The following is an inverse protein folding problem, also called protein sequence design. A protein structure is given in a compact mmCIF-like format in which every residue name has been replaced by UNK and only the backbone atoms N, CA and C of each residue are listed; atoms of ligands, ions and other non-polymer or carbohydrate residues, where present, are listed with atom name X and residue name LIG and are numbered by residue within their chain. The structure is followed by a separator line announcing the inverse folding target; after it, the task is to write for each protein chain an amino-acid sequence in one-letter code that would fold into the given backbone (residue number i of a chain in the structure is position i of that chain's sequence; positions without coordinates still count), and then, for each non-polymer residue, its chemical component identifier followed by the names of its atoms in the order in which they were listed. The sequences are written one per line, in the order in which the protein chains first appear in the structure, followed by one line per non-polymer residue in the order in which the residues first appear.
data_IF_039926527007
#
_entry.id   IF_039926527007
#
_cell.length_a   1.000
_cell.length_b   1.000
_cell.length_c   1.000
_cell.angle_alpha   90.00
_cell.angle_beta   90.00
_cell.angle_gamma   90.00
#
_symmetry.space_group_name_H-M   'P 1'
#
loop_
_entity.id
_entity.type
_entity.pdbx_description
1 polymer ?
#
# COMPACT_ATOMS: atom_id res chain seq x y z
N UNK A 1 41.62 15.31 -13.48
CA UNK A 1 40.25 13.92 -14.13
C UNK A 1 40.29 13.35 -12.83
N UNK A 2 39.53 13.52 -12.09
CA UNK A 2 39.11 13.16 -10.53
C UNK A 2 38.11 12.15 -10.96
N UNK A 3 37.98 10.41 -11.34
CA UNK A 3 37.40 9.36 -11.43
C UNK A 3 36.09 9.22 -10.24
N UNK A 4 34.74 9.55 -10.49
CA UNK A 4 33.71 9.28 -9.53
C UNK A 4 33.58 8.17 -9.64
N UNK A 5 33.85 7.00 -8.78
CA UNK A 5 33.27 5.65 -8.90
C UNK A 5 32.73 5.57 -7.66
N UNK A 6 31.07 5.84 -7.55
CA UNK A 6 30.66 5.44 -6.58
C UNK A 6 30.08 4.10 -6.49
N UNK A 7 30.97 3.77 -5.19
CA UNK A 7 30.86 2.10 -4.71
C UNK A 7 29.02 2.56 -4.35
N UNK A 8 28.20 2.15 -5.13
CA UNK A 8 26.69 1.76 -4.20
C UNK A 8 27.15 0.29 -3.35
N UNK A 9 26.27 0.85 -2.30
CA UNK A 9 26.87 -0.11 -1.34
C UNK A 9 25.66 -1.26 -1.16
N UNK A 10 25.56 -2.60 -1.05
CA UNK A 10 24.13 -3.25 -0.64
C UNK A 10 23.36 -2.28 0.08
N UNK A 11 23.62 -1.93 0.94
CA UNK A 11 23.11 -1.12 2.10
C UNK A 11 22.10 0.14 1.48
N UNK A 12 22.52 1.02 0.58
CA UNK A 12 22.08 1.95 -0.01
C UNK A 12 21.00 1.42 -1.18
N UNK A 13 21.13 0.15 -2.00
CA UNK A 13 20.59 -0.73 -2.19
C UNK A 13 19.38 -1.01 -2.21
N UNK A 14 19.27 -1.37 -1.17
CA UNK A 14 18.65 -2.05 0.06
C UNK A 14 17.15 -0.80 0.59
N UNK A 15 17.95 0.32 1.21
CA UNK A 15 17.43 1.56 1.39
C UNK A 15 16.43 2.18 0.39
N UNK A 16 17.45 2.28 -0.97
CA UNK A 16 16.44 2.37 -2.06
C UNK A 16 15.29 1.77 -2.34
N UNK A 17 15.73 0.57 -2.52
CA UNK A 17 14.30 -0.29 -2.71
C UNK A 17 12.69 -0.24 -1.71
N UNK A 18 13.46 -0.49 -0.41
CA UNK A 18 12.51 0.21 0.74
C UNK A 18 12.18 1.74 0.16
N UNK A 19 12.86 2.38 0.18
CA UNK A 19 11.64 3.73 -0.35
C UNK A 19 11.18 3.77 -1.33
N UNK A 20 11.45 3.45 -2.44
CA UNK A 20 11.24 2.90 -3.91
C UNK A 20 9.59 2.18 -3.37
N UNK A 21 9.32 0.59 -2.79
CA UNK A 21 8.48 0.20 -2.47
C UNK A 21 7.73 1.19 -1.57
N UNK A 22 7.74 2.28 -0.76
CA UNK A 22 6.81 2.58 -0.09
C UNK A 22 6.17 4.24 -0.88
N UNK A 23 6.89 4.25 -1.53
CA UNK A 23 6.53 5.62 -2.69
C UNK A 23 5.25 4.63 -3.55
N UNK A 24 5.62 3.53 -4.05
CA UNK A 24 4.94 2.66 -5.03
C UNK A 24 3.47 2.50 -3.98
N UNK A 25 3.98 2.01 -2.45
CA UNK A 25 2.36 1.47 -2.32
C UNK A 25 1.74 3.06 -2.12
N UNK A 26 2.24 4.04 -1.85
CA UNK A 26 0.99 5.57 -1.91
C UNK A 26 0.73 6.12 -2.91
N UNK A 27 1.01 5.37 -4.09
CA UNK A 27 0.59 5.45 -5.11
C UNK A 27 -0.81 4.95 -5.54
N UNK A 28 -0.55 3.46 -4.71
CA UNK A 28 -1.96 2.55 -5.03
C UNK A 28 -2.89 2.96 -4.31
N UNK A 29 -2.63 3.80 -2.87
CA UNK A 29 -3.26 4.05 -2.13
C UNK A 29 -4.47 5.14 -2.28
N UNK A 30 -3.79 5.61 -3.19
CA UNK A 30 -4.43 6.93 -4.13
C UNK A 30 -5.59 7.23 -5.23
N UNK A 31 -5.11 5.34 -6.08
CA UNK A 31 -6.14 4.53 -6.86
C UNK A 31 -7.40 3.76 -6.45
N UNK A 32 -6.87 3.09 -4.62
CA UNK A 32 -7.62 2.63 -4.17
C UNK A 32 -8.62 3.72 -3.74
N UNK A 33 -8.35 4.86 -2.79
CA UNK A 33 -9.21 5.98 -2.42
C UNK A 33 -9.84 6.52 -3.29
N UNK A 34 -9.25 6.80 -4.71
CA UNK A 34 -10.23 7.40 -5.86
C UNK A 34 -10.94 5.96 -6.83
N UNK A 35 -11.39 5.04 -5.80
CA UNK A 35 -12.43 3.92 -6.37
C UNK A 35 -11.91 3.66 -8.17
N UNK A 36 -10.90 3.90 -8.55
CA UNK A 36 -10.15 3.29 -9.93
C UNK A 36 -9.54 2.09 -10.28
N UNK A 37 -10.15 0.94 -10.48
CA UNK A 37 -10.20 -0.62 -10.12
C UNK A 37 -9.51 -0.72 -11.35
N UNK A 38 -9.83 -0.08 -12.54
CA UNK A 38 -8.88 -0.54 -13.90
C UNK A 38 -7.87 -0.52 -13.74
N UNK A 39 -7.46 1.38 -13.08
CA UNK A 39 -5.99 1.65 -13.07
C UNK A 39 -5.50 1.04 -12.12
N UNK A 40 -5.74 0.77 -10.70
CA UNK A 40 -5.21 -0.20 -9.45
C UNK A 40 -4.75 -1.37 -10.01
N UNK A 41 -5.25 -2.34 -11.29
CA UNK A 41 -5.31 -3.41 -11.59
C UNK A 41 -3.84 -3.50 -12.62
N UNK A 42 -3.65 -2.09 -13.57
CA UNK A 42 -3.02 -1.95 -14.62
C UNK A 42 -1.80 -1.72 -13.86
N UNK A 43 -1.68 -1.03 -12.26
CA UNK A 43 -0.71 -0.79 -11.93
C UNK A 43 -0.34 -2.06 -10.91
N UNK A 44 -1.07 -2.52 -10.51
CA UNK A 44 -0.69 -4.03 -9.91
C UNK A 44 0.09 -4.96 -10.89
N UNK A 45 -0.59 -5.47 -12.34
CA UNK A 45 0.12 -6.04 -13.42
C UNK A 45 1.48 -5.25 -13.76
N UNK A 46 2.09 -4.29 -13.58
CA UNK A 46 3.40 -3.33 -13.83
C UNK A 46 4.38 -3.73 -13.10
N UNK A 47 3.84 -3.76 -11.40
CA UNK A 47 4.62 -4.07 -10.75
C UNK A 47 5.23 -5.51 -10.44
N UNK A 48 3.79 -6.34 -10.94
CA UNK A 48 4.18 -7.93 -11.00
C UNK A 48 5.27 -8.43 -12.35
N UNK A 49 5.20 -8.16 -13.46
CA UNK A 49 5.78 -7.89 -14.41
C UNK A 49 7.42 -6.85 -14.14
N UNK A 50 7.40 -6.27 -13.63
CA UNK A 50 9.05 -5.20 -12.59
C UNK A 50 9.15 -6.49 -11.98
N UNK A 51 8.98 -7.66 -11.33
CA UNK A 51 9.84 -8.65 -10.57
C UNK A 51 9.61 -8.28 -8.91
N UNK A 52 8.42 -7.23 -8.72
CA UNK A 52 7.88 -7.13 -7.34
C UNK A 52 7.05 -8.61 -6.70
N UNK A 53 7.66 -8.84 -5.74
CA UNK A 53 7.18 -9.92 -4.87
C UNK A 53 5.84 -9.93 -4.09
N UNK A 54 4.65 -10.74 -4.32
CA UNK A 54 3.45 -10.48 -3.85
C UNK A 54 3.67 -10.42 -2.57
N UNK A 55 4.01 -11.44 -1.84
CA UNK A 55 4.37 -11.49 -0.44
C UNK A 55 4.62 -10.32 0.25
N UNK A 56 5.89 -9.37 -0.24
CA UNK A 56 6.27 -8.30 -0.02
C UNK A 56 5.61 -6.89 -0.16
N UNK A 57 4.76 -7.06 -1.68
CA UNK A 57 4.08 -6.10 -1.72
C UNK A 57 2.56 -6.28 -1.02
N UNK A 58 2.39 -7.42 -0.21
CA UNK A 58 1.21 -7.46 0.88
C UNK A 58 1.74 -7.22 2.01
N UNK A 59 2.98 -7.21 2.38
CA UNK A 59 3.80 -6.58 3.53
C UNK A 59 3.41 -5.07 3.40
N UNK A 60 3.95 -4.61 2.39
CA UNK A 60 3.85 -2.64 2.16
C UNK A 60 2.34 -2.58 2.12
N UNK A 61 1.25 -2.89 1.85
CA UNK A 61 -0.02 -2.60 2.09
C UNK A 61 -0.67 -2.79 3.04
N UNK A 62 -0.74 -3.56 3.93
CA UNK A 62 -0.59 -3.97 4.91
C UNK A 62 -0.37 -2.50 6.04
N UNK A 63 1.02 -2.43 5.96
CA UNK A 63 1.75 -1.10 6.59
C UNK A 63 0.77 0.02 5.86
N UNK A 64 1.20 0.54 4.59
CA UNK A 64 -0.03 1.29 4.75
C UNK A 64 -1.43 1.67 5.11
N UNK A 65 -1.96 0.44 4.65
CA UNK A 65 -3.95 0.62 6.01
C UNK A 65 -3.46 0.70 7.10
N UNK A 66 -2.43 0.13 8.20
CA UNK A 66 -2.45 0.79 9.74
C UNK A 66 -2.36 2.37 9.06
N UNK A 67 -1.69 2.63 8.58
CA UNK A 67 -1.11 4.44 8.82
C UNK A 67 -2.74 5.05 8.13
N UNK A 68 -3.26 4.24 7.20
CA UNK A 68 -4.62 4.91 6.36
C UNK A 68 -5.26 4.63 8.12
N UNK A 69 -5.38 3.89 8.93
CA UNK A 69 -6.36 4.06 9.74
C UNK A 69 -5.59 4.85 10.92
N UNK A 70 -4.54 5.05 11.53
CA UNK A 70 -3.88 5.86 12.25
C UNK A 70 -4.19 7.18 11.26
N UNK A 71 -3.86 7.59 10.80
CA UNK A 71 -4.19 9.07 9.74
C UNK A 71 -6.04 9.54 9.68
N UNK A 72 -6.98 8.10 9.73
CA UNK A 72 -8.41 8.12 9.76
C UNK A 72 -8.52 8.87 11.43
N UNK A 73 -8.09 8.74 12.34
CA UNK A 73 -8.16 8.71 13.78
C UNK A 73 -7.55 10.22 14.33
N UNK A 74 -6.42 10.76 13.60
CA UNK A 74 -5.87 12.16 13.65
C UNK A 74 -6.83 13.16 13.54
N UNK A 75 -7.18 13.94 14.70
CA UNK A 75 -7.28 15.39 14.81
C UNK A 75 -6.82 15.89 15.09
N UNK A 76 -7.27 17.35 14.43
CA UNK A 76 -6.67 19.19 14.80
C UNK A 76 -4.99 19.21 13.68
N UNK A 77 -4.86 17.94 12.92
CA UNK A 77 -3.93 18.46 12.20
C UNK A 77 -4.02 19.84 11.20
N UNK A 78 -3.29 20.98 11.16
CA UNK A 78 -3.37 22.12 10.53
C UNK A 78 -2.51 21.83 9.07
N UNK A 79 -1.28 21.28 9.07
CA UNK A 79 -0.40 20.96 7.63
C UNK A 79 0.01 19.40 8.07
N UNK A 80 1.18 19.08 6.88
CA UNK A 80 1.55 17.95 6.50
C UNK A 80 3.02 17.71 7.48
N UNK A 81 3.51 18.91 8.20
CA UNK A 81 4.84 18.09 8.85
C UNK A 81 4.05 17.75 10.44
N UNK A 82 2.91 18.44 10.81
CA UNK A 82 2.33 18.00 12.31
C UNK A 82 1.68 16.54 11.82
N UNK A 83 1.18 16.09 10.71
CA UNK A 83 0.94 15.12 10.39
C UNK A 83 1.99 14.09 9.77
N UNK A 84 3.39 14.33 9.49
CA UNK A 84 5.08 13.46 9.68
C UNK A 84 4.90 13.52 11.15
N UNK A 85 4.89 13.98 11.89
CA UNK A 85 4.96 13.82 13.61
C UNK A 85 4.16 12.83 14.11
N UNK A 86 2.94 12.72 13.82
CA UNK A 86 1.78 12.05 14.48
C UNK A 86 1.97 10.82 13.84
N UNK A 87 2.09 10.70 12.94
CA UNK A 87 2.21 9.39 11.85
C UNK A 87 3.43 8.76 11.86
N UNK A 88 4.34 9.21 12.30
CA UNK A 88 5.81 8.63 12.30
C UNK A 88 6.54 9.00 10.71
N UNK A 89 6.57 9.15 9.80
CA UNK A 89 6.40 9.17 8.75
C UNK A 89 7.02 10.32 7.60
N UNK A 90 7.03 10.41 6.40
CA UNK A 90 8.02 11.91 5.66
C UNK A 90 6.74 12.54 5.44
N UNK A 91 6.91 14.16 5.56
CA UNK A 91 5.55 15.10 5.42
C UNK A 91 4.77 14.41 3.88
N UNK A 92 5.59 14.15 2.64
CA UNK A 92 4.56 14.24 1.59
C UNK A 92 3.87 12.78 1.93
N UNK A 93 4.29 11.73 2.56
CA UNK A 93 3.41 10.25 3.12
C UNK A 93 2.64 10.76 3.67
N UNK A 94 2.72 11.55 4.88
CA UNK A 94 1.87 11.90 5.66
C UNK A 94 0.72 12.53 4.90
N UNK A 95 0.98 13.70 4.55
CA UNK A 95 -0.07 14.48 3.78
C UNK A 95 -1.02 13.29 2.63
N UNK A 96 -0.30 12.64 1.57
CA UNK A 96 -1.39 11.66 1.08
C UNK A 96 -2.25 10.54 1.90
N UNK A 97 -1.59 9.95 3.45
CA UNK A 97 -2.42 9.25 4.21
C UNK A 97 -3.22 9.88 5.11
N UNK A 98 -3.49 11.32 5.51
CA UNK A 98 -4.55 12.06 6.05
C UNK A 98 -5.30 12.31 4.53
N UNK A 99 -4.85 12.63 3.29
CA UNK A 99 -5.71 13.08 2.24
C UNK A 99 -6.76 11.66 2.01
N UNK A 100 -6.10 10.32 1.79
CA UNK A 100 -7.00 9.53 1.55
C UNK A 100 -7.36 8.57 2.95
N UNK A 101 -7.25 8.92 3.71
CA UNK A 101 -7.96 8.34 4.81
C UNK A 101 -8.71 8.85 4.81
N UNK A 102 -9.39 10.14 4.59
CA UNK A 102 -10.68 11.15 4.37
C UNK A 102 -11.73 10.74 3.61
N UNK A 103 -11.19 9.61 2.36
CA UNK A 103 -12.06 9.19 1.04
C UNK A 103 -12.40 7.99 1.55
N UNK A 104 -11.56 7.21 2.33
CA UNK A 104 -12.02 6.09 3.14
C UNK A 104 -12.73 5.84 4.21
N UNK A 105 -13.95 5.65 4.19
CA UNK A 105 -14.78 5.38 5.73
C UNK A 105 -14.33 4.44 6.52
N UNK A 106 -14.38 4.63 7.93
CA UNK A 106 -13.71 3.69 8.39
C UNK A 106 -14.08 2.14 8.35
N UNK A 107 -14.67 1.62 8.19
CA UNK A 107 -16.06 0.29 7.98
C UNK A 107 -15.01 0.13 6.87
N UNK A 108 -14.50 0.31 5.70
CA UNK A 108 -14.05 0.34 4.43
C UNK A 108 -12.66 -0.30 4.68
N UNK A 109 -12.12 0.73 6.03
CA UNK A 109 -10.56 0.27 6.00
C UNK A 109 -10.93 -0.64 6.88
N UNK A 110 -11.87 -1.18 8.22
CA UNK A 110 -11.37 -2.13 8.52
C UNK A 110 -11.76 -3.51 7.41
N UNK A 111 -12.81 -3.27 7.02
CA UNK A 111 -12.78 -4.40 5.74
C UNK A 111 -11.71 -4.92 4.74
N UNK A 112 -10.83 -3.38 4.53
CA UNK A 112 -9.37 -3.95 3.95
C UNK A 112 -8.53 -4.94 4.51
N UNK A 113 -8.97 -4.72 5.68
CA UNK A 113 -7.43 -5.14 7.29
C UNK A 113 -7.95 -6.85 7.01
N UNK A 114 -9.31 -6.84 6.93
CA UNK A 114 -9.66 -8.59 6.70
C UNK A 114 -9.32 -8.92 5.38
N UNK A 115 -9.09 -8.66 4.47
CA UNK A 115 -9.14 -8.47 2.98
C UNK A 115 -7.51 -9.10 3.13
N UNK A 116 -6.95 -8.37 3.77
CA UNK A 116 -5.01 -8.30 3.28
C UNK A 116 -4.76 -9.57 4.33
N UNK A 117 -5.43 -9.89 5.18
CA UNK A 117 -5.59 -11.09 6.36
C UNK A 117 -5.63 -12.45 5.33
N UNK A 118 -6.80 -12.36 4.85
CA UNK A 118 -7.06 -13.27 3.84
C UNK A 118 -5.98 -13.62 2.95
N UNK A 119 -5.88 -12.37 2.13
CA UNK A 119 -4.60 -12.84 1.29
C UNK A 119 -3.57 -13.45 1.85
N UNK A 120 -2.87 -12.92 2.62
CA UNK A 120 -1.91 -13.37 3.60
C UNK A 120 -1.87 -14.88 3.78
N UNK A 121 -2.93 -15.50 4.71
CA UNK A 121 -2.88 -16.99 4.51
C UNK A 121 -3.48 -17.59 3.22
N UNK A 122 -3.70 -16.69 2.03
CA UNK A 122 -3.73 -17.65 1.11
C UNK A 122 -2.44 -17.30 0.23
N UNK A 123 -1.69 -16.80 0.14
CA UNK A 123 -0.16 -16.68 -0.73
C UNK A 123 0.72 -17.98 0.37
N UNK A 124 0.07 -17.63 2.00
CA UNK A 124 1.15 -18.68 3.06
C UNK A 124 0.43 -20.08 2.73
N UNK A 125 -0.45 -20.49 2.50
CA UNK A 125 -0.75 -21.27 2.06
C UNK A 125 -0.48 -22.12 1.39
N UNK A 126 0.33 -21.76 0.14
CA UNK A 126 0.89 -22.46 -1.04
C UNK A 126 -0.33 -22.73 -2.17
N UNK A 127 -1.51 -22.84 -2.11
CA UNK A 127 -2.61 -23.38 -3.09
C UNK A 127 -3.04 -22.67 -4.18
N UNK A 128 -3.17 -21.21 -3.73
CA UNK A 128 -3.08 -20.64 -4.85
C UNK A 128 -2.27 -19.42 -5.57
N UNK A 129 -2.75 -19.06 -6.53
CA UNK A 129 -1.77 -18.54 -7.84
C UNK A 129 -1.31 -16.96 -7.42
N UNK A 130 0.00 -16.89 -6.79
CA UNK A 130 0.19 -15.68 -6.05
C UNK A 130 -0.81 -14.09 -6.84
N UNK A 131 -0.03 -13.93 -8.50
CA UNK A 131 -0.87 -13.38 -8.69
C UNK A 131 -2.61 -12.83 -8.92
N UNK A 132 -2.99 -14.02 -8.63
CA UNK A 132 -4.59 -14.54 -8.36
C UNK A 132 -5.00 -14.13 -7.42
N UNK A 133 -4.58 -13.82 -6.20
CA UNK A 133 -4.40 -13.57 -4.82
C UNK A 133 -4.40 -11.74 -4.71
N UNK A 134 -3.12 -11.13 -5.39
CA UNK A 134 -3.18 -10.09 -5.62
C UNK A 134 -4.09 -9.14 -6.68
N UNK A 135 -4.60 -9.64 -7.51
CA UNK A 135 -5.37 -9.22 -8.55
C UNK A 135 -6.96 -8.85 -7.84
N UNK A 136 -7.12 -10.26 -6.61
CA UNK A 136 -8.52 -10.23 -6.16
C UNK A 136 -8.34 -9.06 -5.28
N UNK A 137 -7.41 -9.13 -4.01
CA UNK A 137 -7.28 -8.14 -3.22
C UNK A 137 -7.74 -6.98 -3.71
N UNK A 138 -6.71 -6.42 -4.75
CA UNK A 138 -6.86 -5.23 -5.27
C UNK A 138 -7.87 -4.88 -5.81
N UNK A 139 -9.12 -5.36 -6.18
CA UNK A 139 -10.36 -5.32 -6.77
C UNK A 139 -11.25 -5.02 -5.50
N UNK A 140 -11.28 -6.09 -4.33
CA UNK A 140 -12.09 -6.05 -3.26
C UNK A 140 -11.82 -4.47 -2.46
N UNK A 141 -10.41 -4.32 -2.12
CA UNK A 141 -9.84 -3.07 -1.73
C UNK A 141 -10.67 -1.41 -2.14
N UNK A 142 -10.66 -2.15 -4.00
CA UNK A 142 -10.95 -0.45 -4.27
C UNK A 142 -12.85 -0.63 -4.60
N UNK A 143 -13.15 -1.59 -4.76
CA UNK A 143 -14.63 -1.78 -5.32
C UNK A 143 -15.65 -1.44 -3.36
N UNK A 144 -15.14 -2.08 -2.72
CA UNK A 144 -15.45 -1.58 -1.56
C UNK A 144 -16.74 -3.15 -0.97
N UNK A 145 -16.71 -3.43 -1.84
CA UNK A 145 -17.31 -4.79 -1.58
C UNK A 145 -16.78 -5.60 -1.07
N UNK A 146 -16.58 -6.47 0.37
CA UNK A 146 -16.51 -7.82 0.83
C UNK A 146 -17.88 -8.24 0.69
N UNK A 147 -17.90 -8.61 -0.90
CA UNK A 147 -18.70 -9.96 -1.06
C UNK A 147 -18.53 -10.98 -0.02
N UNK A 148 -19.65 -10.51 0.75
CA UNK A 148 -20.43 -11.51 1.55
C UNK A 148 -20.66 -13.28 0.88
N UNK A 149 -19.19 -14.15 1.34
CA UNK A 149 -19.79 -15.34 0.45
C UNK A 149 -20.94 -15.69 0.58
N UNK A 150 -21.53 -16.04 -0.74
CA UNK A 150 -22.83 -16.59 -0.55
C UNK A 150 -23.05 -17.31 -0.26
N UNK A 151 -23.76 -17.70 1.25
CA UNK A 151 -24.63 -18.18 1.93
C UNK A 151 -25.56 -18.93 0.67
#
# INVERSE_FOLDING_TARGET
MTSWRHTLARADVSALVISEKKTTVWELADLLASRQPKKALEFLDRLLRGGEEPLSMLGAMAWMYRKLIEASEVKGIANGYQGARALGMRPEQAELALQNARKISRPRLLAGLHALRNADDRLKGGGAEPRTVMEFLVTQLTTGEAKAARG
#
